data_IF_131927629464
#
_entry.id   IF_131927629464
#
_cell.length_a   1.000
_cell.length_b   1.000
_cell.length_c   1.000
_cell.angle_alpha   90.00
_cell.angle_beta   90.00
_cell.angle_gamma   90.00
#
_symmetry.space_group_name_H-M   'P 1'
#
loop_
_entity.id
_entity.type
_entity.pdbx_description
1 polymer ?
#
# COMPACT_ATOMS: atom_id res chain seq x y z
N UNK A 1 38.65 -16.49 3.52
CA UNK A 1 37.71 -15.19 4.04
C UNK A 1 38.32 -15.80 5.91
N UNK A 2 38.83 -14.79 6.51
CA UNK A 2 38.64 -14.47 7.85
C UNK A 2 37.74 -14.27 8.43
N UNK A 3 37.67 -14.65 9.74
CA UNK A 3 36.94 -13.89 10.79
C UNK A 3 36.51 -12.88 10.68
N UNK A 4 37.23 -11.74 10.71
CA UNK A 4 37.14 -10.03 10.82
C UNK A 4 35.79 -9.84 9.34
N UNK A 5 36.89 -10.44 8.27
CA UNK A 5 36.09 -10.34 6.84
C UNK A 5 34.56 -10.84 7.05
N UNK A 6 34.32 -12.07 7.51
CA UNK A 6 33.26 -12.31 7.53
C UNK A 6 31.76 -11.47 8.21
N UNK A 7 32.56 -11.32 9.40
CA UNK A 7 31.81 -10.35 10.46
C UNK A 7 31.12 -9.45 9.98
N UNK A 8 32.40 -8.09 9.10
CA UNK A 8 32.21 -6.92 8.10
C UNK A 8 31.04 -7.49 6.93
N UNK A 9 31.42 -8.80 6.13
CA UNK A 9 30.56 -9.06 5.40
C UNK A 9 28.54 -9.29 5.79
N UNK A 10 28.69 -10.03 6.53
CA UNK A 10 27.39 -10.53 7.09
C UNK A 10 26.82 -8.98 7.53
N UNK A 11 27.70 -8.28 8.46
CA UNK A 11 26.83 -6.94 8.67
C UNK A 11 26.51 -6.00 7.54
N UNK A 12 27.20 -6.25 6.45
CA UNK A 12 26.72 -5.52 5.31
C UNK A 12 25.22 -6.21 4.72
N UNK A 13 25.24 -7.48 4.54
CA UNK A 13 24.47 -8.49 4.54
C UNK A 13 22.40 -7.86 5.16
N UNK A 14 23.44 -7.69 6.93
CA UNK A 14 22.03 -6.98 7.68
C UNK A 14 21.44 -5.80 7.44
N UNK A 15 22.49 -5.33 6.88
CA UNK A 15 22.20 -3.39 6.59
C UNK A 15 20.56 -3.19 5.77
N UNK A 16 19.40 -2.37 6.81
CA UNK A 16 18.33 -2.32 6.26
C UNK A 16 17.45 -3.52 6.74
N UNK A 17 18.32 -4.48 7.15
CA UNK A 17 17.29 -6.03 8.53
C UNK A 17 16.47 -5.31 9.33
N UNK A 18 15.52 -5.26 9.90
CA UNK A 18 15.00 -5.43 11.19
C UNK A 18 15.47 -6.00 12.03
N UNK A 19 15.58 -5.39 13.13
CA UNK A 19 16.33 -6.02 14.30
C UNK A 19 16.37 -7.14 14.61
N UNK A 20 14.93 -7.33 15.08
CA UNK A 20 14.33 -9.65 15.18
C UNK A 20 15.20 -9.97 14.01
N UNK A 21 15.32 -9.96 12.58
CA UNK A 21 15.72 -10.71 12.06
C UNK A 21 16.90 -10.73 11.62
N UNK A 22 17.61 -9.28 11.92
CA UNK A 22 19.19 -9.04 11.81
C UNK A 22 19.89 -10.17 13.34
N UNK A 23 19.33 -10.07 14.71
CA UNK A 23 19.33 -11.20 15.26
C UNK A 23 19.50 -12.58 15.51
N UNK A 24 18.13 -13.06 14.71
CA UNK A 24 17.92 -14.32 14.38
C UNK A 24 19.16 -15.02 13.35
N UNK A 25 19.79 -13.69 12.32
CA UNK A 25 20.79 -13.97 11.70
C UNK A 25 22.11 -14.12 12.16
N UNK A 26 22.75 -13.19 13.09
CA UNK A 26 23.43 -13.00 13.99
C UNK A 26 23.85 -14.36 14.47
N UNK A 27 22.62 -15.24 15.36
CA UNK A 27 22.65 -15.86 16.30
C UNK A 27 22.90 -17.12 15.60
N UNK A 28 22.35 -17.38 14.35
CA UNK A 28 22.87 -18.43 13.76
C UNK A 28 24.05 -18.37 13.29
N UNK A 29 24.51 -17.23 12.42
CA UNK A 29 26.18 -16.96 12.10
C UNK A 29 26.74 -17.45 13.69
N UNK A 30 26.80 -17.12 14.98
CA UNK A 30 27.14 -17.30 16.02
C UNK A 30 27.73 -18.61 16.24
N UNK A 31 26.01 -19.21 16.44
CA UNK A 31 26.18 -20.57 16.53
C UNK A 31 27.29 -21.46 15.46
N UNK A 32 27.54 -21.09 13.99
CA UNK A 32 28.05 -21.69 13.36
C UNK A 32 29.37 -21.44 13.16
N UNK A 33 30.62 -20.02 14.06
CA UNK A 33 31.40 -20.28 14.10
C UNK A 33 31.85 -20.72 15.64
N UNK A 34 31.01 -21.39 16.37
CA UNK A 34 31.27 -22.12 17.78
C UNK A 34 31.25 -23.87 16.97
N UNK A 35 30.83 -23.96 15.82
CA UNK A 35 30.93 -25.03 14.90
C UNK A 35 32.53 -25.62 14.20
N UNK A 36 32.71 -24.56 14.32
CA UNK A 36 34.13 -24.47 13.55
C UNK A 36 35.37 -25.42 13.89
N UNK A 37 36.20 -26.24 12.89
CA UNK A 37 36.16 -25.95 11.35
C UNK A 37 34.89 -26.81 10.53
N UNK A 38 34.22 -27.56 11.40
CA UNK A 38 33.00 -28.18 10.61
C UNK A 38 32.38 -27.83 9.50
N UNK A 39 31.85 -26.08 9.79
CA UNK A 39 31.58 -25.07 8.58
C UNK A 39 33.27 -24.36 8.36
N UNK A 40 33.23 -23.94 7.31
CA UNK A 40 34.29 -23.00 6.38
C UNK A 40 33.63 -21.86 6.72
N UNK A 41 34.29 -20.72 6.55
CA UNK A 41 33.72 -19.39 6.87
C UNK A 41 33.37 -18.66 5.51
N UNK A 42 33.57 -19.23 4.47
CA UNK A 42 32.89 -19.16 3.49
C UNK A 42 31.31 -19.83 3.56
N UNK A 43 30.99 -20.60 3.90
CA UNK A 43 29.94 -21.53 4.27
C UNK A 43 28.95 -20.71 4.67
N UNK A 44 29.74 -20.21 6.02
CA UNK A 44 29.27 -19.52 7.19
C UNK A 44 28.18 -18.62 6.31
N UNK A 45 28.88 -17.67 5.65
CA UNK A 45 28.99 -16.55 4.97
C UNK A 45 27.33 -16.40 4.04
N UNK A 46 27.29 -18.03 2.75
CA UNK A 46 26.94 -18.20 1.94
C UNK A 46 24.91 -18.63 3.01
N UNK A 47 25.27 -19.02 4.20
CA UNK A 47 24.22 -19.41 4.94
C UNK A 47 23.69 -18.12 5.68
N UNK A 48 24.68 -17.08 6.42
CA UNK A 48 23.78 -15.84 6.40
C UNK A 48 23.46 -15.18 4.98
N UNK A 49 23.69 -15.30 3.97
CA UNK A 49 23.34 -14.77 2.80
C UNK A 49 21.49 -15.34 2.83
N UNK A 50 21.24 -16.47 2.50
CA UNK A 50 20.27 -17.59 2.66
C UNK A 50 19.26 -17.35 3.75
N UNK A 51 20.15 -16.88 5.25
CA UNK A 51 18.94 -16.41 6.31
C UNK A 51 18.21 -15.21 6.21
N UNK A 52 19.47 -14.54 5.84
CA UNK A 52 18.79 -12.98 5.43
C UNK A 52 17.87 -12.99 4.22
N UNK A 53 17.87 -13.87 3.22
CA UNK A 53 17.30 -14.12 2.30
C UNK A 53 15.28 -14.35 2.54
N UNK A 54 15.37 -15.53 3.27
CA UNK A 54 14.62 -15.67 4.06
C UNK A 54 13.72 -15.57 4.81
N UNK A 55 14.61 -14.44 5.68
CA UNK A 55 14.37 -13.13 6.71
C UNK A 55 13.64 -12.46 6.09
N UNK A 56 13.86 -12.05 4.91
CA UNK A 56 13.29 -11.11 4.29
C UNK A 56 12.14 -11.31 2.91
N UNK A 57 11.87 -12.39 3.59
CA UNK A 57 10.38 -13.05 2.59
C UNK A 57 9.36 -12.70 3.65
N UNK A 58 9.56 -13.10 5.04
CA UNK A 58 8.45 -12.62 5.93
C UNK A 58 8.32 -11.44 5.73
N UNK A 59 8.67 -10.04 5.15
CA UNK A 59 8.10 -9.17 4.69
C UNK A 59 8.02 -8.39 3.50
N UNK A 60 7.54 -9.65 2.58
CA UNK A 60 7.05 -9.52 1.35
C UNK A 60 5.85 -9.95 0.65
N UNK A 61 5.44 -9.51 -0.26
CA UNK A 61 3.82 -9.42 -0.34
C UNK A 61 3.78 -10.94 -1.02
N UNK A 62 2.61 -11.15 -0.18
CA UNK A 62 2.78 -13.32 -1.17
C UNK A 62 2.56 -13.04 -3.02
N UNK A 63 1.70 -11.74 -3.47
CA UNK A 63 1.51 -11.53 -4.92
C UNK A 63 2.98 -11.32 -5.44
N UNK A 64 3.68 -12.07 -5.38
CA UNK A 64 5.24 -11.69 -5.97
C UNK A 64 5.15 -11.21 -7.12
N UNK A 65 4.04 -11.40 -7.75
CA UNK A 65 3.72 -9.92 -9.17
C UNK A 65 3.24 -8.75 -8.86
N UNK A 66 3.51 -7.97 -7.78
CA UNK A 66 3.28 -6.93 -7.42
C UNK A 66 4.86 -6.50 -6.90
N UNK A 67 5.84 -6.82 -6.62
CA UNK A 67 7.30 -6.72 -6.25
C UNK A 67 6.70 -5.61 -5.06
N UNK A 68 6.51 -5.80 -4.67
CA UNK A 68 6.22 -5.09 -3.17
C UNK A 68 6.46 -5.41 -1.95
N UNK A 69 6.91 -4.38 -0.59
CA UNK A 69 6.77 -5.08 0.51
C UNK A 69 5.47 -5.48 1.15
N UNK A 70 5.18 -6.30 2.21
CA UNK A 70 4.25 -6.22 3.32
C UNK A 70 3.88 -5.14 4.00
N UNK A 71 2.46 -4.95 4.80
CA UNK A 71 2.17 -4.24 5.79
C UNK A 71 2.99 -3.95 6.79
N UNK A 72 3.44 -5.57 7.22
CA UNK A 72 4.75 -5.10 8.43
C UNK A 72 5.87 -4.45 8.14
N UNK A 73 6.61 -4.78 6.78
CA UNK A 73 7.66 -4.12 6.70
C UNK A 73 6.96 -2.44 6.48
N UNK A 74 6.15 -1.69 6.80
CA UNK A 74 5.48 -0.77 6.29
C UNK A 74 5.93 0.23 8.08
N UNK A 75 4.92 -0.76 8.77
CA UNK A 75 5.43 -0.71 10.41
C UNK A 75 6.70 -1.27 10.53
N UNK A 76 7.36 -1.76 10.30
CA UNK A 76 8.83 -1.88 11.04
C UNK A 76 9.47 -0.32 10.41
N UNK A 77 9.28 0.17 9.47
CA UNK A 77 10.29 1.27 8.52
C UNK A 77 9.80 2.51 9.51
N UNK A 78 8.59 2.74 10.14
CA UNK A 78 7.76 3.91 10.87
C UNK A 78 8.43 3.55 12.39
N UNK A 79 8.55 2.26 12.86
CA UNK A 79 8.95 2.22 14.30
C UNK A 79 10.85 2.45 13.68
N UNK A 80 11.77 1.91 12.69
CA UNK A 80 12.78 2.04 12.78
C UNK A 80 13.08 3.72 12.89
N UNK A 81 11.96 4.69 11.95
CA UNK A 81 12.37 6.06 11.79
C UNK A 81 11.80 6.58 12.98
N UNK A 82 11.39 6.38 13.83
CA UNK A 82 10.88 6.76 15.31
C UNK A 82 11.86 6.49 16.04
N UNK A 83 12.41 5.68 16.35
CA UNK A 83 13.53 5.18 17.02
C UNK A 83 14.96 6.26 16.64
N UNK A 84 15.22 6.25 15.57
CA UNK A 84 16.19 7.15 14.89
C UNK A 84 15.83 8.96 15.26
N UNK A 85 14.81 9.37 15.51
CA UNK A 85 14.36 10.14 15.71
C UNK A 85 14.71 10.63 17.10
N UNK A 86 14.15 9.65 18.08
CA UNK A 86 14.82 9.65 19.56
C UNK A 86 15.80 9.17 19.93
N UNK A 87 16.60 8.64 19.01
CA UNK A 87 18.00 8.65 19.64
C UNK A 87 18.97 9.30 19.37
N UNK A 88 18.44 10.48 18.88
CA UNK A 88 19.28 11.88 18.58
C UNK A 88 19.37 12.32 20.16
N UNK A 89 20.76 13.00 19.94
CA UNK A 89 20.96 14.44 21.14
C UNK A 89 20.23 15.16 20.89
N UNK A 90 19.25 15.96 20.43
CA UNK A 90 18.48 17.38 20.08
C UNK A 90 17.62 16.77 19.13
N UNK A 91 16.03 17.09 19.45
CA UNK A 91 14.65 16.48 19.11
C UNK A 91 14.19 17.82 18.21
N UNK A 92 13.82 18.34 17.29
CA UNK A 92 13.40 19.39 16.84
C UNK A 92 11.88 19.37 16.40
N UNK A 93 10.65 20.04 16.11
CA UNK A 93 9.47 19.17 15.73
C UNK A 93 9.59 19.34 14.77
N UNK A 94 10.67 19.94 13.56
CA UNK A 94 10.70 19.23 12.16
C UNK A 94 10.78 17.66 11.96
N UNK A 95 11.20 17.20 12.94
CA UNK A 95 11.16 15.79 12.88
C UNK A 95 10.42 14.98 13.46
N UNK A 96 9.17 15.25 13.79
CA UNK A 96 7.91 14.72 14.08
C UNK A 96 6.98 15.15 12.71
N UNK A 97 7.72 15.84 11.32
CA UNK A 97 6.98 16.05 10.37
C UNK A 97 7.94 15.57 9.15
N UNK A 98 9.47 14.83 9.32
CA UNK A 98 10.06 14.15 8.42
C UNK A 98 9.30 12.76 7.94
N UNK A 99 8.43 12.19 8.73
CA UNK A 99 7.48 10.81 8.57
C UNK A 99 6.28 10.71 7.48
N UNK A 100 5.83 10.33 6.79
CA UNK A 100 4.64 10.47 6.77
C UNK A 100 4.05 8.50 6.04
N UNK A 101 2.75 8.24 6.67
CA UNK A 101 2.48 7.42 6.15
C UNK A 101 1.38 7.75 5.18
N UNK A 102 1.11 7.50 3.66
CA UNK A 102 0.23 7.58 2.66
C UNK A 102 -0.61 6.17 2.36
N UNK A 103 -1.83 6.29 2.70
CA UNK A 103 -2.94 5.01 2.17
C UNK A 103 -3.44 5.16 0.57
N UNK A 104 -3.43 4.46 0.17
CA UNK A 104 -4.40 4.04 -1.62
C UNK A 104 -5.43 2.78 -0.88
N UNK A 105 -6.51 3.29 -1.47
CA UNK A 105 -7.49 2.11 -2.07
C UNK A 105 -7.62 2.54 -3.17
N UNK A 106 -7.63 1.38 -4.23
CA UNK A 106 -7.71 0.99 -5.75
C UNK A 106 -8.97 0.67 -5.73
N UNK A 107 -9.53 1.99 -6.74
CA UNK A 107 -10.92 1.74 -7.35
C UNK A 107 -11.49 1.44 -8.24
N UNK A 108 -11.99 0.42 -9.01
CA UNK A 108 -12.70 -0.27 -9.95
C UNK A 108 -11.78 -1.83 -9.86
N UNK A 109 -10.98 -2.22 -9.04
CA UNK A 109 -10.11 -3.83 -9.05
C UNK A 109 -11.56 -4.61 -9.01
N UNK A 110 -12.99 -4.53 -8.32
CA UNK A 110 -13.75 -5.43 -8.68
C UNK A 110 -14.57 -5.30 -9.94
N UNK A 111 -14.83 -4.42 -10.86
CA UNK A 111 -15.23 -4.22 -11.93
C UNK A 111 -13.94 -5.25 -12.95
N UNK A 112 -13.01 -4.55 -12.85
CA UNK A 112 -11.87 -5.45 -13.75
C UNK A 112 -12.31 -7.19 -13.38
N UNK A 113 -12.41 -7.28 -12.12
CA UNK A 113 -12.78 -8.69 -12.27
C UNK A 113 -14.20 -9.23 -12.17
N UNK A 114 -15.02 -8.71 -12.36
CA UNK A 114 -16.28 -9.06 -12.85
C UNK A 114 -16.54 -9.01 -14.05
N UNK A 115 -15.66 -7.67 -15.01
CA UNK A 115 -15.79 -8.05 -16.63
C UNK A 115 -14.82 -8.57 -17.47
N UNK A 116 -13.54 -8.77 -16.62
CA UNK A 116 -12.10 -9.05 -17.32
C UNK A 116 -11.69 -10.29 -16.40
N UNK A 117 -12.39 -10.79 -15.56
CA UNK A 117 -12.19 -12.09 -14.51
C UNK A 117 -10.67 -11.36 -14.16
N UNK A 118 -10.33 -12.94 -13.25
CA UNK A 118 -9.27 -12.58 -11.87
C UNK A 118 -7.75 -11.97 -12.76
N UNK A 119 -7.74 -12.54 -13.79
CA UNK A 119 -6.35 -12.34 -14.55
C UNK A 119 -6.46 -10.64 -15.19
N UNK A 120 -7.74 -9.72 -15.08
CA UNK A 120 -7.59 -7.97 -15.50
C UNK A 120 -7.62 -7.73 -14.39
N UNK A 121 -8.15 -8.39 -12.84
CA UNK A 121 -8.20 -7.76 -11.91
C UNK A 121 -6.30 -7.83 -11.43
N UNK A 122 -5.60 -8.88 -11.61
CA UNK A 122 -4.28 -8.98 -11.43
C UNK A 122 -2.85 -8.61 -11.86
N UNK A 123 -3.67 -7.89 -13.58
CA UNK A 123 -3.26 -6.61 -14.03
C UNK A 123 -3.13 -5.43 -13.83
N UNK A 124 -4.47 -5.39 -13.48
CA UNK A 124 -5.09 -3.82 -12.63
C UNK A 124 -3.85 -3.60 -11.55
N UNK A 125 -4.29 -4.83 -10.48
CA UNK A 125 -2.81 -4.43 -9.37
C UNK A 125 -1.45 -4.00 -9.61
N UNK A 126 -1.28 -5.24 -10.61
CA UNK A 126 -0.05 -4.95 -10.97
C UNK A 126 0.71 -3.83 -11.66
N UNK A 127 -0.25 -3.06 -12.47
CA UNK A 127 0.00 -1.75 -12.60
C UNK A 127 -0.12 -0.72 -11.85
N UNK A 128 -1.03 -0.71 -10.75
CA UNK A 128 -1.45 0.35 -9.52
C UNK A 128 -0.28 0.15 -8.64
N UNK A 129 0.42 -0.76 -8.15
CA UNK A 129 1.42 -1.27 -8.12
C UNK A 129 2.89 -0.46 -8.36
N UNK A 130 2.77 -0.89 -9.81
CA UNK A 130 4.06 -0.14 -10.77
C UNK A 130 4.07 1.53 -10.71
N UNK A 131 2.89 1.91 -10.65
CA UNK A 131 2.47 3.28 -10.38
C UNK A 131 3.40 3.98 -9.12
N UNK A 132 3.03 2.98 -7.95
CA UNK A 132 3.59 3.59 -7.00
C UNK A 132 4.80 3.13 -6.71
N UNK A 133 5.64 2.19 -7.05
CA UNK A 133 6.96 1.81 -7.14
C UNK A 133 7.89 2.66 -8.38
N UNK A 134 7.43 2.76 -9.07
CA UNK A 134 8.19 3.91 -9.85
C UNK A 134 7.67 4.59 -11.46
N UNK A 135 6.01 4.91 -10.64
CA UNK A 135 5.51 6.10 -11.10
C UNK A 135 6.49 8.02 -11.21
N UNK A 136 5.66 8.77 -11.90
CA UNK A 136 6.77 9.90 -11.95
C UNK A 136 6.42 10.42 -10.53
N UNK A 137 5.44 10.50 -9.64
CA UNK A 137 5.17 10.60 -7.93
C UNK A 137 6.29 10.45 -7.37
N UNK A 138 6.48 9.18 -7.42
CA UNK A 138 7.64 8.36 -6.92
C UNK A 138 8.84 8.87 -7.28
N UNK A 139 9.19 9.27 -8.34
CA UNK A 139 10.82 9.12 -8.88
C UNK A 139 10.78 10.57 -8.22
N UNK A 140 9.72 11.55 -8.34
CA UNK A 140 9.91 13.25 -7.66
C UNK A 140 10.34 12.94 -6.54
N UNK A 141 9.42 11.99 -5.70
CA UNK A 141 9.28 11.98 -4.00
C UNK A 141 11.40 11.46 -3.80
N UNK A 142 11.76 10.42 -4.43
CA UNK A 142 13.19 9.97 -4.54
C UNK A 142 13.94 11.07 -4.98
N UNK A 143 14.12 11.71 -6.13
CA UNK A 143 15.21 12.25 -6.97
C UNK A 143 15.21 13.54 -6.46
N UNK A 144 13.75 14.48 -6.27
CA UNK A 144 14.20 15.77 -6.05
C UNK A 144 13.87 15.94 -5.08
N UNK A 145 12.90 15.44 -4.00
CA UNK A 145 12.98 15.88 -2.30
C UNK A 145 13.68 14.92 -1.61
N UNK A 146 14.52 14.14 -2.41
CA UNK A 146 15.61 13.43 -1.80
C UNK A 146 14.59 12.32 -0.36
N UNK A 147 13.61 12.13 -0.51
CA UNK A 147 13.00 11.07 0.37
C UNK A 147 13.58 9.32 -0.09
N UNK A 148 13.23 8.75 1.29
CA UNK A 148 13.29 7.49 1.14
C UNK A 148 11.73 7.14 1.03
N UNK A 149 11.33 6.00 -0.17
CA UNK A 149 9.80 6.23 -0.20
C UNK A 149 9.81 4.53 -0.22
N UNK A 150 8.64 4.27 1.04
CA UNK A 150 8.76 2.52 0.64
C UNK A 150 7.47 1.89 1.04
N UNK A 151 7.33 1.36 -0.32
CA UNK A 151 6.03 0.86 -0.43
C UNK A 151 5.63 -0.06 -0.57
N UNK A 152 4.06 -0.89 0.04
CA UNK A 152 3.66 -1.87 0.95
C UNK A 152 2.33 -2.15 -0.02
N UNK A 153 1.90 -3.43 0.02
CA UNK A 153 0.92 -4.04 -0.61
C UNK A 153 0.00 -4.77 0.47
N UNK A 154 -1.12 -4.42 1.25
CA UNK A 154 -1.83 -4.24 2.70
C UNK A 154 -2.80 -5.17 2.77
N UNK A 155 -3.13 -5.28 1.26
CA UNK A 155 -4.34 -6.69 1.24
C UNK A 155 -5.49 -5.90 0.14
N UNK A 156 -5.68 -6.96 -0.20
CA UNK A 156 -6.94 -6.89 -1.37
C UNK A 156 -6.35 -5.80 -2.41
N UNK A 157 -7.05 -4.75 -2.30
CA UNK A 157 -6.61 -3.70 -3.07
C UNK A 157 -6.50 -2.48 -2.57
N UNK A 158 -5.63 -2.71 -1.18
CA UNK A 158 -4.84 -1.51 -0.49
C UNK A 158 -3.43 -1.49 -0.61
N UNK A 159 -3.05 -0.61 -0.47
CA UNK A 159 -1.53 -0.17 -0.54
C UNK A 159 -1.01 1.14 0.04
N UNK A 160 -0.25 1.21 0.56
CA UNK A 160 0.67 1.68 1.28
C UNK A 160 1.94 2.21 1.10
N UNK A 161 2.42 3.81 1.39
CA UNK A 161 3.59 4.03 0.98
C UNK A 161 4.33 5.13 2.57
N UNK A 162 5.70 4.73 2.74
CA UNK A 162 6.12 5.25 4.26
C UNK A 162 7.03 6.20 3.40
N UNK A 163 6.93 7.70 3.79
CA UNK A 163 8.04 8.76 3.38
C UNK A 163 9.00 9.27 4.68
N UNK A 164 9.95 8.93 4.23
CA UNK A 164 11.05 9.14 5.20
C UNK A 164 11.85 10.57 4.60
N UNK A 165 12.44 11.28 5.55
CA UNK A 165 13.46 11.78 4.61
C UNK A 165 14.27 13.54 5.36
N UNK A 166 14.95 14.27 5.02
CA UNK A 166 15.86 15.53 5.82
C UNK A 166 14.61 16.54 5.82
N UNK A 167 13.43 16.60 4.81
CA UNK A 167 12.55 17.88 5.13
C UNK A 167 11.13 17.85 5.72
N UNK A 168 10.55 18.66 6.22
CA UNK A 168 9.36 18.86 6.68
C UNK A 168 8.53 18.74 5.54
N UNK A 169 7.38 17.67 5.85
CA UNK A 169 5.87 16.93 4.94
C UNK A 169 5.10 17.45 5.09
N UNK A 170 4.77 18.89 5.77
CA UNK A 170 3.59 19.73 6.02
C UNK A 170 3.47 20.32 4.93
N UNK A 171 4.23 20.96 4.21
CA UNK A 171 3.55 21.53 2.92
C UNK A 171 3.45 20.71 1.73
N UNK A 172 4.10 19.47 1.98
CA UNK A 172 4.02 18.53 0.84
C UNK A 172 2.73 18.08 1.08
N UNK A 173 2.47 17.53 1.73
CA UNK A 173 1.33 16.54 1.64
C UNK A 173 0.04 16.65 1.26
N UNK A 174 -0.37 18.02 0.53
CA UNK A 174 -1.48 17.98 -0.07
C UNK A 174 -1.09 17.74 -1.73
N UNK A 175 -0.30 17.86 -1.78
CA UNK A 175 0.76 17.89 -3.32
C UNK A 175 1.31 16.29 -3.63
N UNK A 176 1.44 15.87 -2.45
CA UNK A 176 1.74 14.31 -2.93
C UNK A 176 0.43 13.38 -2.69
N UNK A 177 -0.34 13.86 -2.31
CA UNK A 177 -2.16 13.24 -2.60
C UNK A 177 -2.37 13.38 -3.90
N UNK A 178 -2.26 14.65 -4.21
CA UNK A 178 -3.04 15.33 -5.65
C UNK A 178 -2.42 14.76 -6.90
N UNK A 179 -0.56 14.39 -6.84
CA UNK A 179 -0.03 14.09 -7.74
C UNK A 179 -0.41 12.49 -7.89
N UNK A 180 -0.39 11.60 -6.74
CA UNK A 180 -0.89 10.22 -7.34
C UNK A 180 -1.81 10.22 -7.36
N UNK A 181 -2.73 11.07 -6.85
CA UNK A 181 -4.61 10.64 -7.31
C UNK A 181 -4.43 11.04 -8.80
N UNK A 182 -3.85 11.92 -9.78
CA UNK A 182 -3.91 12.42 -10.71
C UNK A 182 -3.45 11.07 -11.58
N UNK A 183 -2.18 11.14 -11.73
CA UNK A 183 -0.94 9.82 -11.69
C UNK A 183 -1.73 8.68 -11.98
N UNK A 184 -2.76 8.37 -11.36
CA UNK A 184 -3.70 7.04 -10.84
C UNK A 184 -4.75 7.24 -12.22
N UNK A 185 -5.23 8.71 -11.76
CA UNK A 185 -6.40 8.61 -12.90
C UNK A 185 -6.16 9.00 -14.39
N UNK A 186 -4.89 9.29 -14.87
CA UNK A 186 -4.60 9.66 -16.38
C UNK A 186 -4.13 7.92 -16.50
N UNK A 187 -4.49 6.93 -15.97
CA UNK A 187 -3.68 6.01 -16.54
C UNK A 187 -5.15 5.01 -17.05
N UNK A 188 -4.85 4.87 -18.16
CA UNK A 188 -5.74 4.30 -19.31
C UNK A 188 -6.01 2.58 -19.40
N UNK A 189 -6.83 1.77 -18.63
CA UNK A 189 -7.23 0.30 -18.36
C UNK A 189 -7.67 -0.25 -19.39
N UNK A 190 -8.23 0.81 -20.33
CA UNK A 190 -9.32 0.47 -21.59
C UNK A 190 -8.86 -1.12 -21.62
N UNK A 191 -7.70 -1.31 -22.43
CA UNK A 191 -7.42 -2.59 -22.84
C UNK A 191 -7.15 -3.88 -22.08
N UNK A 192 -7.40 -3.56 -20.55
CA UNK A 192 -7.71 -4.69 -19.78
C UNK A 192 -9.36 -5.23 -20.12
N UNK A 193 -10.18 -4.46 -20.66
CA UNK A 193 -11.58 -4.94 -20.57
C UNK A 193 -11.92 -4.96 -21.90
N UNK A 194 -12.85 -5.75 -22.45
CA UNK A 194 -13.28 -5.58 -24.00
C UNK A 194 -15.16 -5.44 -24.10
N UNK A 195 -15.12 -4.21 -24.19
CA UNK A 195 -16.76 -3.38 -24.06
C UNK A 195 -17.32 -4.15 -25.61
N UNK A 196 -16.64 -4.73 -26.35
CA UNK A 196 -17.36 -5.07 -27.58
C UNK A 196 -17.63 -6.21 -27.19
N UNK A 197 -17.71 -6.80 -26.05
CA UNK A 197 -17.98 -8.39 -25.98
C UNK A 197 -20.00 -8.34 -25.63
N UNK A 198 -21.16 -8.74 -26.33
CA UNK A 198 -22.43 -8.66 -25.58
C UNK A 198 -22.36 -9.05 -24.54
N UNK A 199 -21.83 -10.01 -23.98
CA UNK A 199 -21.63 -10.34 -22.78
C UNK A 199 -21.51 -8.94 -21.34
N UNK A 200 -20.76 -8.37 -21.98
CA UNK A 200 -20.06 -7.28 -20.87
C UNK A 200 -21.08 -6.06 -21.28
N UNK A 201 -21.84 -5.86 -22.38
CA UNK A 201 -22.69 -4.85 -22.43
C UNK A 201 -24.14 -5.16 -22.04
N UNK A 202 -24.23 -6.11 -22.07
CA UNK A 202 -25.16 -7.27 -21.55
C UNK A 202 -25.40 -6.94 -19.61
N UNK A 203 -24.14 -7.14 -19.16
CA UNK A 203 -23.92 -6.92 -17.60
C UNK A 203 -24.13 -5.77 -17.41
N UNK A 204 -23.47 -4.52 -18.47
CA UNK A 204 -23.47 -2.95 -17.62
C UNK A 204 -24.85 -2.78 -17.91
N UNK A 205 -25.92 -3.08 -18.92
CA UNK A 205 -27.52 -3.31 -19.08
C UNK A 205 -27.77 -3.59 -17.83
N UNK A 206 -28.04 -4.69 -17.25
CA UNK A 206 -28.29 -4.98 -15.83
C UNK A 206 -28.45 -4.62 -15.25
N UNK A 207 -27.12 -4.11 -15.00
CA UNK A 207 -26.66 -3.00 -14.13
C UNK A 207 -27.13 -2.00 -13.51
N UNK A 208 -28.14 -1.32 -14.89
CA UNK A 208 -28.21 0.05 -14.83
C UNK A 208 -27.14 0.67 -14.92
N UNK A 209 -25.60 0.89 -15.65
CA UNK A 209 -25.03 1.45 -15.53
C UNK A 209 -24.76 2.17 -16.59
N UNK A 210 -25.09 1.15 -17.79
CA UNK A 210 -25.44 1.79 -19.72
C UNK A 210 -26.20 1.06 -20.39
N UNK A 211 -26.62 1.38 -21.38
CA UNK A 211 -27.29 0.94 -22.39
C UNK A 211 -26.35 1.02 -23.20
N UNK A 212 -25.21 1.77 -24.07
CA UNK A 212 -24.25 1.32 -24.77
C UNK A 212 -23.14 2.02 -24.01
N UNK A 213 -21.86 1.97 -24.91
CA UNK A 213 -20.51 2.83 -24.41
C UNK A 213 -20.11 3.57 -25.30
N UNK A 214 -19.74 5.28 -24.83
CA UNK A 214 -19.49 6.05 -25.83
C UNK A 214 -18.11 5.93 -26.48
N UNK A 215 -18.37 6.24 -28.06
CA UNK A 215 -17.02 5.63 -28.53
C UNK A 215 -15.30 5.98 -28.15
N UNK A 216 -15.57 7.30 -27.53
CA UNK A 216 -14.28 7.73 -26.40
C UNK A 216 -14.14 7.50 -25.38
N UNK A 217 -14.99 6.24 -24.20
CA UNK A 217 -14.71 6.42 -22.94
C UNK A 217 -14.06 5.72 -23.26
N UNK A 218 -12.84 5.95 -21.54
CA UNK A 218 -11.93 5.18 -21.38
C UNK A 218 -12.10 4.73 -20.10
N UNK A 219 -11.83 3.41 -19.79
CA UNK A 219 -11.90 2.64 -18.49
C UNK A 219 -10.70 3.20 -17.50
N UNK A 220 -10.51 4.03 -16.78
CA UNK A 220 -9.55 4.84 -15.73
C UNK A 220 -9.06 3.76 -14.81
N UNK A 221 -8.31 3.65 -14.08
CA UNK A 221 -8.28 3.49 -12.51
C UNK A 221 -8.23 4.52 -11.89
N UNK A 222 -8.43 4.75 -10.65
CA UNK A 222 -8.17 5.54 -9.52
C UNK A 222 -8.11 5.03 -8.21
N UNK A 223 -7.62 6.08 -7.11
CA UNK A 223 -7.30 5.56 -6.30
C UNK A 223 -7.81 7.01 -4.85
N UNK A 224 -8.29 6.42 -3.77
CA UNK A 224 -8.55 6.88 -2.69
C UNK A 224 -7.35 7.15 -1.94
N UNK A 225 -6.69 8.45 -1.83
CA UNK A 225 -5.63 8.78 -0.88
C UNK A 225 -5.96 9.40 0.42
N UNK A 226 -4.98 8.96 1.31
CA UNK A 226 -4.89 9.36 2.80
C UNK A 226 -3.73 9.56 3.24
N UNK A 227 -3.44 10.80 4.17
CA UNK A 227 -1.58 10.93 4.62
C UNK A 227 -2.11 11.14 5.78
N UNK A 228 -0.95 10.63 6.61
CA UNK A 228 -0.45 10.79 8.01
C UNK A 228 0.68 11.62 8.20
N UNK A 229 1.13 12.29 8.63
CA UNK A 229 2.39 12.70 9.38
C UNK A 229 2.28 12.11 10.91
N UNK A 230 3.66 12.10 11.19
CA UNK A 230 4.09 11.33 12.30
C UNK A 230 3.63 12.13 13.57
N UNK A 231 3.82 13.92 13.56
CA UNK A 231 3.36 14.45 14.24
C UNK A 231 1.83 14.59 15.00
N UNK A 232 1.19 14.43 13.64
CA UNK A 232 -0.28 14.17 13.77
C UNK A 232 -0.63 12.54 14.76
N UNK A 233 0.01 11.56 14.57
CA UNK A 233 0.12 10.97 15.13
C UNK A 233 0.18 10.88 17.00
N UNK A 234 1.57 11.40 16.98
CA UNK A 234 1.82 11.75 18.14
C UNK A 234 0.98 12.24 18.99
N UNK A 235 0.46 13.50 18.58
CA UNK A 235 -0.80 14.23 19.32
C UNK A 235 -1.79 13.05 19.50
N UNK A 236 -1.82 12.26 18.95
CA UNK A 236 -3.44 11.71 18.95
C UNK A 236 -3.23 10.63 19.97
N UNK A 237 -1.56 10.27 20.39
CA UNK A 237 -1.84 8.77 21.58
C UNK A 237 -1.71 9.60 23.01
N UNK A 238 -2.30 9.29 23.84
CA UNK A 238 -2.65 9.33 24.92
C UNK A 238 -2.03 8.30 26.01
N UNK A 239 -1.02 8.41 25.63
CA UNK A 239 0.21 7.44 26.74
C UNK A 239 0.02 8.03 28.43
N UNK A 240 0.08 7.16 29.09
CA UNK A 240 0.33 7.49 30.62
C UNK A 240 2.16 7.41 30.74
N UNK A 241 2.52 8.14 30.42
CA UNK A 241 4.27 8.60 30.00
C UNK A 241 4.90 7.94 31.39
N UNK A 242 4.58 7.42 32.22
CA UNK A 242 5.33 7.44 33.26
C UNK A 242 5.51 5.48 33.70
N UNK A 243 5.02 4.79 32.86
CA UNK A 243 5.65 3.44 32.38
C UNK A 243 5.18 2.48 31.56
N UNK A 244 4.71 3.24 30.58
CA UNK A 244 4.80 2.46 29.61
C UNK A 244 6.11 1.85 28.64
N UNK A 245 6.17 0.92 28.13
CA UNK A 245 7.43 0.08 27.46
C UNK A 245 7.83 1.30 26.41
N UNK A 246 8.68 1.62 25.74
CA UNK A 246 9.01 2.21 24.39
C UNK A 246 8.04 1.33 23.35
N UNK A 247 8.67 0.38 22.98
CA UNK A 247 7.91 -0.37 22.41
C UNK A 247 6.03 -0.62 22.22
N UNK A 248 5.78 -0.48 23.52
CA UNK A 248 4.33 -0.51 23.22
C UNK A 248 3.47 1.27 22.29
N UNK A 249 4.60 2.14 23.11
CA UNK A 249 4.22 3.74 22.07
C UNK A 249 4.30 3.85 20.96
N UNK A 250 5.46 3.24 20.06
CA UNK A 250 5.75 2.94 19.02
C UNK A 250 4.16 2.37 18.38
N UNK A 251 4.33 1.29 18.56
CA UNK A 251 2.89 0.55 18.32
C UNK A 251 1.73 1.38 18.22
N UNK A 252 1.94 1.94 19.64
CA UNK A 252 0.21 2.93 19.15
C UNK A 252 0.63 4.12 18.18
N UNK A 253 1.75 4.72 18.10
CA UNK A 253 2.18 5.57 17.10
C UNK A 253 1.69 5.15 15.77
N UNK A 254 2.36 3.74 15.51
CA UNK A 254 1.78 3.13 14.17
C UNK A 254 0.66 3.19 13.89
N UNK A 255 -0.12 2.47 15.00
CA UNK A 255 -1.50 2.65 15.16
C UNK A 255 -2.60 3.81 14.82
N UNK A 256 -2.07 4.86 15.36
CA UNK A 256 -2.80 5.96 15.16
C UNK A 256 -2.62 6.44 13.66
N UNK A 257 -0.92 6.49 13.03
CA UNK A 257 -0.97 7.11 11.80
C UNK A 257 -1.54 5.90 10.63
N UNK A 258 -1.52 4.70 10.93
CA UNK A 258 -2.47 3.65 9.98
C UNK A 258 -3.78 4.75 9.97
N UNK A 259 -4.74 4.41 11.26
CA UNK A 259 -6.02 5.35 11.11
C UNK A 259 -6.67 6.29 10.70
N UNK A 260 -5.61 7.36 11.57
CA UNK A 260 -5.75 8.68 10.75
C UNK A 260 -5.84 8.81 8.93
N UNK A 261 -4.40 8.00 8.50
CA UNK A 261 -4.50 8.23 7.14
C UNK A 261 -5.33 7.17 6.48
N UNK A 262 -6.25 6.46 7.37
CA UNK A 262 -7.73 5.11 6.36
C UNK A 262 -8.47 6.00 6.72
N UNK A 263 -8.80 7.43 7.76
CA UNK A 263 -9.91 7.80 7.67
C UNK A 263 -10.04 8.67 7.00
N UNK A 264 -8.46 9.38 6.63
CA UNK A 264 -8.49 10.19 5.66
C UNK A 264 -8.70 9.64 3.86
N UNK A 265 -8.32 8.60 3.71
CA UNK A 265 -8.88 7.89 2.36
C UNK A 265 -10.51 7.53 1.93
N UNK A 266 -10.75 6.90 3.38
CA UNK A 266 -12.17 6.98 3.52
C UNK A 266 -13.37 8.20 2.83
N UNK A 267 -12.45 9.40 3.48
CA UNK A 267 -13.38 10.97 3.21
C UNK A 267 -12.69 10.92 1.74
N UNK A 268 -11.92 11.20 1.15
CA UNK A 268 -11.03 10.66 0.00
C UNK A 268 -11.91 10.45 -1.38
N UNK A 269 -12.16 8.89 -0.47
CA UNK A 269 -13.08 7.94 -1.81
C UNK A 269 -14.31 8.63 -1.72
N UNK A 270 -14.96 8.78 -0.70
CA UNK A 270 -16.60 9.67 -0.62
C UNK A 270 -16.97 10.62 -1.68
N UNK A 271 -15.75 11.60 -1.16
CA UNK A 271 -15.47 12.89 -2.27
C UNK A 271 -15.15 12.93 -3.64
N UNK A 272 -14.28 12.03 -3.75
CA UNK A 272 -13.94 11.39 -5.45
C UNK A 272 -15.00 10.78 -6.02
N UNK A 273 -15.75 9.95 -4.84
CA UNK A 273 -17.19 8.77 -5.72
C UNK A 273 -17.98 9.91 -6.28
N UNK A 274 -18.25 11.33 -5.24
CA UNK A 274 -19.67 12.30 -5.44
C UNK A 274 -19.44 12.91 -6.68
N UNK A 275 -18.17 13.31 -7.14
CA UNK A 275 -17.84 14.27 -8.02
C UNK A 275 -17.58 12.98 -9.35
N UNK A 276 -17.17 11.75 -9.52
CA UNK A 276 -17.48 10.99 -10.83
C UNK A 276 -19.00 10.64 -11.11
N UNK A 277 -19.62 10.93 -10.49
CA UNK A 277 -20.89 10.78 -10.76
C UNK A 277 -21.78 11.33 -11.72
N UNK A 278 -21.10 12.66 -11.26
CA UNK A 278 -21.61 14.17 -12.33
C UNK A 278 -20.54 14.00 -13.73
N UNK A 279 -19.31 13.75 -12.99
CA UNK A 279 -18.42 13.92 -14.35
C UNK A 279 -18.23 12.69 -15.46
N UNK A 280 -18.45 11.61 -14.85
CA UNK A 280 -18.36 10.66 -15.17
C UNK A 280 -19.21 9.34 -14.89
N UNK A 281 -20.24 9.38 -15.08
CA UNK A 281 -21.66 8.09 -14.79
C UNK A 281 -21.33 7.11 -14.75
N UNK A 282 -20.88 6.62 -16.38
CA UNK A 282 -20.83 5.16 -16.48
C UNK A 282 -19.27 4.78 -15.66
N UNK A 283 -18.10 5.29 -15.93
CA UNK A 283 -17.01 4.76 -14.64
C UNK A 283 -17.91 4.72 -13.07
N UNK A 284 -18.34 5.43 -12.85
CA UNK A 284 -19.14 5.98 -11.23
C UNK A 284 -19.90 4.70 -11.18
N UNK A 285 -20.85 4.57 -12.12
CA UNK A 285 -21.35 3.10 -12.14
C UNK A 285 -20.86 1.28 -11.96
N UNK A 286 -19.86 1.63 -12.65
CA UNK A 286 -18.38 0.66 -12.66
C UNK A 286 -18.05 0.49 -11.78
N UNK A 287 -17.49 1.41 -10.90
CA UNK A 287 -16.79 1.73 -9.53
C UNK A 287 -17.71 1.10 -8.25
N UNK A 288 -19.11 1.55 -8.49
CA UNK A 288 -20.08 0.89 -7.60
C UNK A 288 -20.02 -0.10 -7.03
N UNK A 289 -19.78 -0.54 -5.55
CA UNK A 289 -19.86 -1.92 -5.54
C UNK A 289 -21.39 -2.44 -5.21
N UNK A 290 -21.57 -3.13 -6.56
CA UNK A 290 -22.76 -3.86 -7.01
C UNK A 290 -22.69 -5.22 -6.30
N UNK A 291 -23.15 -5.82 -5.16
CA UNK A 291 -23.07 -7.40 -5.13
C UNK A 291 -24.15 -7.79 -6.03
N UNK A 292 -23.96 -8.60 -7.02
CA UNK A 292 -24.52 -9.48 -7.82
C UNK A 292 -25.72 -9.53 -6.90
N UNK A 293 -26.24 -9.78 -5.81
CA UNK A 293 -26.87 -10.14 -4.92
C UNK A 293 -27.98 -9.14 -4.53
N UNK A 294 -27.34 -8.09 -4.54
CA UNK A 294 -28.70 -6.56 -4.27
C UNK A 294 -29.42 -6.11 -5.37
N UNK A 295 -28.36 -6.18 -6.46
CA UNK A 295 -29.26 -6.26 -8.14
C UNK A 295 -30.02 -7.00 -8.13
N UNK A 296 -30.19 -8.81 -8.16
CA UNK A 296 -30.71 -9.50 -7.86
C UNK A 296 -32.03 -9.54 -6.81
N UNK A 297 -31.64 -8.75 -5.62
CA UNK A 297 -32.94 -8.07 -4.50
C UNK A 297 -33.68 -7.35 -5.03
N UNK A 298 -32.71 -6.23 -6.05
CA UNK A 298 -33.58 -5.28 -6.22
C UNK A 298 -34.72 -5.46 -7.55
N UNK A 299 -34.41 -6.38 -8.43
CA UNK A 299 -35.12 -6.69 -9.63
C UNK A 299 -36.14 -7.52 -8.68
N UNK A 300 -35.92 -8.42 -8.17
CA UNK A 300 -37.34 -9.32 -7.73
C UNK A 300 -38.23 -8.50 -6.90
N UNK A 301 -37.69 -7.07 -6.00
CA UNK A 301 -38.40 -6.25 -5.50
C UNK A 301 -39.54 -5.89 -6.75
N UNK A 302 -38.72 -5.40 -7.83
CA UNK A 302 -39.56 -4.15 -8.95
C UNK A 302 -40.65 -5.77 -9.58
N UNK A 303 -40.19 -6.60 -9.68
CA UNK A 303 -41.13 -8.05 -10.30
C UNK A 303 -42.01 -7.78 -10.00
N UNK A 304 -42.18 -8.33 -8.44
CA UNK A 304 -43.29 -8.16 -6.88
C UNK A 304 -43.81 -7.20 -7.33
N UNK A 305 -43.12 -5.91 -7.25
CA UNK A 305 -44.15 -5.00 -7.30
C UNK A 305 -45.31 -4.47 -8.56
N UNK A 306 -44.75 -4.97 -9.63
CA UNK A 306 -45.49 -4.86 -10.83
C UNK A 306 -46.60 -5.78 -10.40
N UNK A 307 -46.22 -7.23 -10.31
CA UNK A 307 -47.38 -8.24 -9.54
C UNK A 307 -48.13 -7.75 -8.98
N UNK A 308 -47.83 -7.16 -7.70
CA UNK A 308 -48.77 -6.45 -7.19
C UNK A 308 -49.73 -5.39 -7.33
N UNK A 309 -49.18 -4.27 -8.24
CA UNK A 309 -49.66 -3.86 -9.14
C UNK A 309 -50.93 -3.54 -9.60
N UNK A 310 -50.60 -5.36 -11.17
CA UNK A 310 -51.41 -6.35 -11.70
C UNK A 310 -52.62 -6.95 -10.80
N UNK A 311 -52.81 -6.98 -9.79
CA UNK A 311 -53.28 -7.62 -8.98
C UNK A 311 -54.57 -6.66 -8.44
#
# INVERSE_FOLDING_TARGET
MDLVELDTKVNALLLGLPPELSAAVRERVTFYKTKMPAFKVEEIYREAGNLTRLEMLAYLDRRKYLGMYNRRFSEYKIAEHVRAIVARETQEERDLYSLARVNFDLNGLKALNDLGGHEAGNRGLKLFANILNFGATTLWLRDELKLNVVTSAEGGDEFGIVLSGPIDLREKVQEIGERYAHEVYNTDASHMLDFGKPEVLENLKLLGIAESIPADFRFRLSTSVGICLLGEAFDRVDVNRAEAAFDDIVQDINNAMFAIADERSARHKSAFKKELTKTDPILAGLYARMSKEVIHLEKRIKELEKQIKSS
#
